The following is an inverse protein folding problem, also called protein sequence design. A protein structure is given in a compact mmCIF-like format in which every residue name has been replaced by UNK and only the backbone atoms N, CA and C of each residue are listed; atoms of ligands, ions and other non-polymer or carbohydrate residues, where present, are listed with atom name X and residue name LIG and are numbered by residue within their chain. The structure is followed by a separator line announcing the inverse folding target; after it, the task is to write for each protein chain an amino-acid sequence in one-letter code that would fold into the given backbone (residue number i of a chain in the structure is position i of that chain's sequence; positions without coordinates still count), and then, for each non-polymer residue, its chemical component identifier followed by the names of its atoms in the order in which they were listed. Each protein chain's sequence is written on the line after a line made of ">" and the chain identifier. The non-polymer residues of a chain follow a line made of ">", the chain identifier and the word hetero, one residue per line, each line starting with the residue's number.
data_IF_519212457585
#
_entry.id   IF_519212457585
#
_cell.length_a   1.000
_cell.length_b   1.000
_cell.length_c   1.000
_cell.angle_alpha   90.00
_cell.angle_beta   90.00
_cell.angle_gamma   90.00
#
_symmetry.space_group_name_H-M   'P 1'
#
loop_
_entity.id
_entity.type
_entity.pdbx_description
1 polymer ?
#
# COMPACT_ATOMS: atom_id res chain seq x y z
N UNK A 1 -14.36 -12.05 1.06
CA UNK A 1 -14.23 -11.89 2.46
C UNK A 1 -12.61 -10.94 1.76
N UNK A 2 -12.44 -9.52 2.11
CA UNK A 2 -12.10 -8.26 1.48
C UNK A 2 -10.10 -8.56 1.76
N UNK A 3 -9.49 -7.86 1.77
CA UNK A 3 -7.92 -8.26 1.97
C UNK A 3 -7.06 -7.76 2.79
N UNK A 4 -8.38 -6.58 3.68
CA UNK A 4 -7.73 -5.93 4.95
C UNK A 4 -8.43 -7.21 6.22
N UNK A 5 -9.48 -7.40 5.95
CA UNK A 5 -9.55 -8.43 6.84
C UNK A 5 -9.07 -9.95 7.11
N UNK A 6 -8.05 -10.59 5.79
CA UNK A 6 -6.93 -11.45 5.95
C UNK A 6 -5.94 -10.31 6.19
N UNK A 7 -5.43 -9.07 6.08
CA UNK A 7 -4.55 -8.74 7.01
C UNK A 7 -4.52 -8.74 8.06
N UNK A 8 -5.79 -8.11 8.75
CA UNK A 8 -6.19 -8.09 10.47
C UNK A 8 -6.12 -9.79 11.05
N UNK A 9 -6.67 -10.76 10.37
CA UNK A 9 -6.61 -12.16 10.88
C UNK A 9 -4.84 -13.12 10.93
N UNK A 10 -4.19 -12.40 9.84
CA UNK A 10 -2.78 -12.98 9.79
C UNK A 10 -2.13 -11.71 10.84
N UNK A 11 -2.30 -10.40 11.12
CA UNK A 11 -1.80 -10.26 12.07
C UNK A 11 -2.13 -10.65 13.33
N UNK A 12 -3.75 -10.93 13.62
CA UNK A 12 -3.77 -11.78 14.82
C UNK A 12 -3.33 -13.44 15.06
N UNK A 13 -3.23 -14.08 13.83
CA UNK A 13 -2.64 -15.41 14.28
C UNK A 13 -0.92 -15.28 14.48
N UNK A 14 -0.10 -14.15 13.88
CA UNK A 14 1.33 -13.80 14.24
C UNK A 14 1.22 -13.31 16.21
N UNK A 15 0.20 -12.66 16.21
CA UNK A 15 0.51 -11.86 17.75
C UNK A 15 0.13 -13.23 18.40
N UNK A 16 -1.06 -14.75 18.04
CA UNK A 16 -1.26 -15.58 18.94
C UNK A 16 -0.40 -16.53 18.86
N UNK A 17 0.90 -16.83 17.76
CA UNK A 17 1.65 -17.64 17.30
C UNK A 17 2.85 -17.19 18.44
N UNK A 18 3.44 -15.76 18.23
CA UNK A 18 4.53 -15.53 19.08
C UNK A 18 3.80 -15.26 20.81
N UNK A 19 2.56 -15.09 20.85
CA UNK A 19 2.33 -15.45 22.17
C UNK A 19 2.26 -16.50 23.13
N UNK A 20 1.78 -17.65 21.87
CA UNK A 20 2.17 -19.06 22.21
C UNK A 20 3.83 -19.67 22.07
N UNK A 21 4.62 -18.70 21.94
CA UNK A 21 5.70 -19.21 21.56
C UNK A 21 6.50 -19.07 22.88
N UNK A 22 6.07 -17.58 23.61
CA UNK A 22 6.55 -17.23 24.71
C UNK A 22 6.27 -18.48 25.65
N UNK A 23 4.54 -18.35 25.66
CA UNK A 23 4.75 -18.79 26.37
C UNK A 23 5.25 -20.68 27.16
N UNK A 24 5.71 -21.20 25.47
CA UNK A 24 6.46 -22.53 25.44
C UNK A 24 8.08 -21.72 26.15
N UNK A 25 8.58 -21.11 25.76
CA UNK A 25 9.66 -20.77 26.36
C UNK A 25 9.87 -20.78 27.79
N UNK A 26 9.01 -19.78 28.58
CA UNK A 26 8.73 -19.46 29.81
C UNK A 26 8.68 -20.99 30.62
N UNK A 27 7.99 -22.20 30.13
CA UNK A 27 7.77 -23.10 30.56
C UNK A 27 8.97 -24.52 30.19
N UNK A 28 9.64 -24.62 29.37
CA UNK A 28 10.67 -24.96 29.41
C UNK A 28 11.91 -24.25 29.72
N UNK A 29 11.94 -23.08 30.37
CA UNK A 29 13.14 -22.19 31.07
C UNK A 29 13.97 -21.85 30.04
N UNK A 30 13.18 -21.44 28.73
CA UNK A 30 14.18 -20.83 27.76
C UNK A 30 13.51 -19.29 27.71
N UNK A 31 14.96 -18.24 26.97
CA UNK A 31 14.51 -17.00 27.21
C UNK A 31 13.09 -16.85 26.13
N UNK A 32 12.47 -15.94 26.92
CA UNK A 32 11.02 -15.56 25.67
C UNK A 32 11.41 -14.75 24.75
N UNK A 33 10.84 -14.64 23.44
CA UNK A 33 11.09 -13.95 22.58
C UNK A 33 11.05 -12.34 22.67
N UNK A 34 10.25 -12.35 23.11
CA UNK A 34 9.58 -10.72 23.37
C UNK A 34 9.05 -10.72 25.09
N UNK A 35 8.75 -9.63 25.66
CA UNK A 35 7.97 -8.98 26.19
C UNK A 35 6.62 -8.97 25.57
N UNK A 36 5.72 -9.90 27.07
CA UNK A 36 4.42 -10.15 26.83
C UNK A 36 3.48 -9.35 27.36
N UNK A 37 3.66 -8.26 25.97
CA UNK A 37 2.83 -6.35 26.54
C UNK A 37 2.41 -6.96 24.95
N UNK A 38 1.42 -5.49 25.06
CA UNK A 38 0.80 -4.63 24.12
C UNK A 38 -0.22 -6.07 23.14
N UNK A 39 0.32 -5.57 22.04
CA UNK A 39 -0.38 -6.36 21.00
C UNK A 39 -0.22 -7.75 21.07
N UNK A 40 0.39 -8.63 21.89
CA UNK A 40 0.54 -10.26 22.07
C UNK A 40 -0.45 -10.79 23.44
N UNK A 41 -0.99 -9.08 24.71
CA UNK A 41 -1.88 -9.22 25.36
C UNK A 41 -3.40 -9.05 24.60
N UNK A 42 -3.39 -8.31 23.80
CA UNK A 42 -4.37 -7.63 23.44
C UNK A 42 -5.06 -7.51 22.23
N UNK A 43 -4.61 -8.74 21.69
CA UNK A 43 -4.89 -8.72 19.65
C UNK A 43 -6.04 -9.14 19.26
N UNK A 44 -6.84 -10.10 20.46
CA UNK A 44 -8.16 -10.80 20.07
C UNK A 44 -9.49 -9.24 20.45
N UNK A 45 -8.95 -8.51 21.37
CA UNK A 45 -9.39 -7.65 21.45
C UNK A 45 -9.48 -6.67 20.50
N UNK A 46 -8.96 -6.19 19.67
CA UNK A 46 -8.54 -5.14 18.73
C UNK A 46 -10.17 -4.71 17.76
N UNK A 47 -10.37 -5.61 17.63
CA UNK A 47 -11.80 -5.63 16.90
C UNK A 47 -12.63 -5.14 17.09
N UNK A 48 -13.20 -5.22 18.22
CA UNK A 48 -14.13 -4.34 19.69
C UNK A 48 -13.66 -3.10 20.06
N UNK A 49 -12.08 -3.35 20.15
CA UNK A 49 -11.54 -1.71 19.86
C UNK A 49 -11.43 -0.80 18.92
N UNK A 50 -11.42 -1.28 17.07
CA UNK A 50 -11.45 -0.44 16.58
C UNK A 50 -13.12 -0.29 15.84
N UNK A 51 -14.17 -1.17 16.51
CA UNK A 51 -15.44 -0.70 16.44
C UNK A 51 -15.74 0.23 17.25
N UNK A 52 -15.16 0.33 19.01
CA UNK A 52 -15.71 1.50 19.43
C UNK A 52 -14.68 2.69 19.25
N UNK A 53 -13.61 2.66 19.03
CA UNK A 53 -13.16 3.82 18.50
C UNK A 53 -13.56 4.36 17.29
N UNK A 54 -14.46 3.72 16.81
CA UNK A 54 -15.11 4.64 15.75
C UNK A 54 -16.38 4.84 15.92
N UNK A 55 -17.23 4.20 16.53
CA UNK A 55 -18.57 4.40 17.53
C UNK A 55 -18.34 6.28 17.98
N UNK A 56 -17.27 6.75 18.38
CA UNK A 56 -16.72 7.49 18.81
C UNK A 56 -16.99 7.84 20.49
N UNK A 57 -17.04 6.90 21.32
CA UNK A 57 -16.95 6.52 22.70
C UNK A 57 -15.96 6.37 23.06
N UNK A 58 -15.45 8.00 22.82
CA UNK A 58 -13.91 8.19 23.60
C UNK A 58 -13.89 7.53 24.98
N UNK A 59 -15.34 6.99 25.60
CA UNK A 59 -15.70 6.71 27.41
C UNK A 59 -15.34 4.88 27.00
N UNK A 60 -15.68 4.38 26.29
CA UNK A 60 -15.79 3.00 25.95
C UNK A 60 -14.85 2.30 25.95
N UNK A 61 -13.42 2.39 25.58
CA UNK A 61 -12.31 1.84 25.86
C UNK A 61 -11.23 2.82 26.64
N UNK A 62 -10.51 2.05 28.17
CA UNK A 62 -9.53 2.60 28.41
C UNK A 62 -8.37 2.13 27.77
N UNK A 63 -8.42 2.03 26.53
CA UNK A 63 -7.42 1.08 25.73
C UNK A 63 -6.75 2.16 24.35
N UNK A 64 -5.32 2.37 24.35
CA UNK A 64 -4.98 3.62 23.36
C UNK A 64 -4.39 2.41 22.28
N UNK A 65 -3.93 3.39 21.26
CA UNK A 65 -2.97 2.21 19.81
C UNK A 65 -1.74 1.82 20.71
N UNK A 66 -1.37 1.87 21.78
CA UNK A 66 0.10 1.79 21.97
C UNK A 66 -0.54 -0.24 22.36
N UNK A 67 -1.43 -0.33 23.18
CA UNK A 67 -2.00 -1.56 23.62
C UNK A 67 -2.22 -2.87 22.20
N UNK A 68 -1.79 -2.19 21.30
CA UNK A 68 -1.81 -2.78 20.02
C UNK A 68 -0.68 -2.66 19.19
N UNK A 69 0.28 -1.91 19.86
CA UNK A 69 1.36 -2.25 19.61
C UNK A 69 2.42 -3.09 19.95
N UNK A 70 3.27 -4.37 18.52
CA UNK A 70 4.19 -5.38 18.54
C UNK A 70 4.59 -4.71 19.80
N UNK A 71 5.50 -5.44 20.72
CA UNK A 71 6.63 -5.41 21.17
C UNK A 71 7.85 -5.05 20.78
N UNK A 72 8.23 -4.09 21.03
CA UNK A 72 10.37 -3.51 20.25
C UNK A 72 11.16 -4.42 20.51
N UNK A 73 11.04 -5.57 21.54
CA UNK A 73 11.94 -6.41 21.95
C UNK A 73 11.73 -7.58 21.69
N UNK A 74 11.68 -7.94 20.26
CA UNK A 74 11.65 -9.10 19.54
C UNK A 74 12.69 -9.75 19.37
N UNK A 75 13.41 -10.42 19.69
CA UNK A 75 14.52 -11.49 20.21
C UNK A 75 14.33 -12.65 19.53
N UNK A 76 14.95 -13.59 18.78
CA UNK A 76 14.92 -14.64 18.39
C UNK A 76 15.90 -15.36 18.91
N UNK A 77 15.83 -16.74 19.37
CA UNK A 77 16.93 -17.59 19.40
C UNK A 77 17.94 -17.70 18.39
N UNK A 78 19.24 -18.25 19.03
CA UNK A 78 20.64 -18.03 17.70
C UNK A 78 19.88 -18.99 16.38
N UNK A 79 19.71 -20.12 16.88
CA UNK A 79 19.60 -21.25 15.79
C UNK A 79 18.52 -20.50 14.43
N UNK A 80 17.77 -19.64 14.89
CA UNK A 80 17.15 -18.87 13.93
C UNK A 80 17.30 -17.44 13.83
N UNK A 81 18.74 -17.33 14.12
CA UNK A 81 19.37 -15.74 13.66
C UNK A 81 19.39 -15.64 12.00
N UNK A 82 19.75 -17.07 11.39
CA UNK A 82 19.98 -17.10 10.01
C UNK A 82 18.46 -16.58 9.16
N UNK A 83 17.07 -15.96 10.18
CA UNK A 83 16.19 -15.75 9.44
C UNK A 83 15.56 -14.77 9.76
N UNK A 84 16.48 -13.41 10.70
CA UNK A 84 16.45 -12.70 11.39
C UNK A 84 15.90 -11.44 10.46
N UNK A 85 17.16 -11.61 9.69
CA UNK A 85 17.39 -10.32 8.36
C UNK A 85 15.41 -10.21 7.47
N UNK A 86 14.67 -11.60 7.02
CA UNK A 86 13.81 -11.79 6.57
C UNK A 86 12.45 -11.08 7.42
N UNK A 87 12.42 -11.53 9.18
CA UNK A 87 11.35 -11.24 9.49
C UNK A 87 11.52 -10.00 9.94
N UNK A 88 12.11 -9.61 10.58
CA UNK A 88 11.95 -7.84 11.29
C UNK A 88 11.39 -6.98 10.42
N UNK A 89 11.56 -6.87 9.05
CA UNK A 89 10.81 -5.92 8.42
C UNK A 89 9.49 -6.48 8.39
N UNK A 90 9.30 -7.32 8.33
CA UNK A 90 7.36 -8.54 8.55
C UNK A 90 7.27 -7.74 9.90
N UNK A 91 7.88 -8.01 11.07
CA UNK A 91 7.29 -7.55 12.24
C UNK A 91 7.10 -6.42 12.67
N UNK A 92 7.66 -5.29 11.97
CA UNK A 92 7.79 -4.11 12.02
C UNK A 92 6.54 -3.37 10.81
N UNK A 93 6.33 -3.74 9.29
CA UNK A 93 5.63 -3.72 8.79
C UNK A 93 3.85 -4.28 9.46
N UNK A 94 4.02 -5.66 10.00
CA UNK A 94 2.74 -5.69 10.97
C UNK A 94 2.06 -5.22 12.22
N UNK A 95 3.31 -4.49 12.64
CA UNK A 95 3.34 -2.90 13.59
C UNK A 95 2.64 -2.45 13.34
N UNK A 96 2.51 -1.78 11.96
CA UNK A 96 1.89 -0.75 12.03
C UNK A 96 0.42 -0.94 11.32
N UNK A 97 -0.02 -2.27 10.93
CA UNK A 97 -1.49 -2.69 10.85
C UNK A 97 -2.64 -2.41 11.75
N UNK A 98 -2.78 -2.56 13.03
CA UNK A 98 -3.53 -1.84 13.85
C UNK A 98 -3.37 -0.20 14.05
N UNK A 99 -2.59 0.48 13.55
CA UNK A 99 -2.66 2.16 13.34
C UNK A 99 -3.56 2.51 11.89
N UNK A 100 -3.03 2.02 10.81
CA UNK A 100 -3.68 1.59 9.44
C UNK A 100 -4.70 1.68 9.90
N UNK A 101 -5.19 0.85 10.32
CA UNK A 101 -7.07 0.17 10.21
C UNK A 101 -7.28 1.18 11.04
N UNK A 102 -7.28 1.50 12.67
CA UNK A 102 -7.45 2.64 13.24
C UNK A 102 -8.08 3.84 11.98
N UNK A 103 -6.82 4.33 11.74
CA UNK A 103 -7.07 5.41 10.90
C UNK A 103 -7.76 5.37 9.74
N UNK A 104 -7.93 4.49 8.99
CA UNK A 104 -9.02 4.21 7.84
C UNK A 104 -10.69 3.69 8.72
N UNK A 105 -10.69 3.26 9.72
CA UNK A 105 -11.77 3.25 10.43
C UNK A 105 -12.22 4.39 10.44
N UNK A 106 -11.26 5.44 11.31
CA UNK A 106 -11.73 6.74 11.58
C UNK A 106 -12.30 7.76 10.68
N UNK A 107 -10.95 7.77 9.85
CA UNK A 107 -10.93 8.60 8.64
C UNK A 107 -12.20 8.63 7.73
N UNK A 108 -11.75 7.21 6.36
CA UNK A 108 -12.69 7.49 5.29
C UNK A 108 -13.19 6.24 4.83
N UNK A 109 -12.53 4.92 5.82
CA UNK A 109 -12.75 3.60 5.30
C UNK A 109 -12.96 3.29 3.95
N UNK A 110 -12.14 3.99 2.45
CA UNK A 110 -12.45 3.96 1.30
C UNK A 110 -11.38 2.91 1.23
N UNK A 111 -12.06 1.90 -0.43
CA UNK A 111 -11.35 1.07 -0.82
C UNK A 111 -11.60 1.61 -2.57
N UNK A 112 -10.09 1.51 -3.58
CA UNK A 112 -10.31 1.85 -4.88
C UNK A 112 -10.23 0.78 -5.33
N UNK A 113 -10.45 0.03 -6.04
CA UNK A 113 -10.31 -0.84 -7.03
C UNK A 113 -10.18 -0.47 -8.31
N UNK A 114 -8.60 -0.79 -8.81
CA UNK A 114 -7.87 0.33 -10.15
C UNK A 114 -8.01 -0.86 -11.15
N UNK A 115 -8.88 -0.44 -12.65
CA UNK A 115 -8.59 -1.67 -13.19
C UNK A 115 -7.17 -1.27 -13.61
N UNK A 116 -6.91 -2.98 -14.65
CA UNK A 116 -5.24 -3.21 -15.23
C UNK A 116 -4.82 -1.94 -15.44
N UNK A 117 -5.83 -1.57 -16.80
CA UNK A 117 -5.71 -0.34 -17.90
C UNK A 117 -4.89 0.67 -16.96
N UNK A 118 -6.35 1.21 -15.73
CA UNK A 118 -5.59 2.57 -14.78
C UNK A 118 -4.47 2.35 -14.24
N UNK A 119 -4.33 0.92 -14.07
CA UNK A 119 -2.77 0.47 -12.78
C UNK A 119 -1.38 0.98 -14.22
N UNK A 120 -1.70 0.53 -15.00
CA UNK A 120 -0.27 0.12 -16.40
C UNK A 120 -0.39 1.84 -16.62
N UNK A 121 -1.41 2.36 -17.03
CA UNK A 121 -1.56 4.14 -17.34
C UNK A 121 -0.75 4.74 -15.87
N UNK A 122 -1.27 4.58 -14.78
CA UNK A 122 -0.58 5.53 -13.47
C UNK A 122 0.89 4.93 -13.68
N UNK A 123 1.24 3.68 -13.96
CA UNK A 123 2.51 3.42 -13.60
C UNK A 123 3.20 3.93 -14.14
N UNK A 124 3.06 4.60 -15.51
CA UNK A 124 3.97 5.45 -16.37
C UNK A 124 3.75 6.79 -16.00
N UNK A 125 2.86 7.50 -15.04
CA UNK A 125 2.80 8.84 -15.06
C UNK A 125 4.30 9.19 -14.78
N UNK A 126 4.44 10.57 -15.48
CA UNK A 126 6.26 11.01 -14.70
C UNK A 126 6.06 11.89 -13.58
N UNK A 127 6.42 11.42 -12.65
CA UNK A 127 6.66 12.43 -11.05
C UNK A 127 7.47 13.45 -11.52
N UNK A 128 8.54 13.91 -12.75
CA UNK A 128 9.97 14.14 -12.43
C UNK A 128 10.25 15.54 -11.84
N UNK A 129 8.97 16.44 -11.91
CA UNK A 129 8.66 18.02 -11.62
C UNK A 129 7.47 18.12 -10.51
N UNK A 130 7.20 16.93 -10.06
CA UNK A 130 6.00 16.98 -9.20
C UNK A 130 7.04 17.22 -7.74
N UNK A 131 6.49 18.03 -6.98
CA UNK A 131 7.07 18.54 -5.65
C UNK A 131 5.95 18.16 -4.58
N UNK A 132 6.07 17.55 -2.88
CA UNK A 132 5.32 17.68 -2.42
C UNK A 132 3.97 18.59 -2.28
N UNK A 133 3.94 19.41 -2.63
CA UNK A 133 2.84 20.61 -2.17
C UNK A 133 2.58 20.77 -3.38
N UNK A 134 2.60 20.20 -4.42
CA UNK A 134 1.43 19.82 -5.69
C UNK A 134 0.29 19.15 -5.48
N UNK A 135 0.74 18.07 -4.26
CA UNK A 135 0.05 17.24 -3.91
C UNK A 135 -1.09 17.45 -3.12
N UNK A 136 -2.26 17.30 -3.48
CA UNK A 136 -2.97 17.36 -2.37
C UNK A 136 -4.18 15.88 -2.38
N UNK A 137 -4.35 15.52 -0.85
CA UNK A 137 -5.00 14.19 -0.42
C UNK A 137 -5.86 14.44 -0.17
N UNK A 138 -6.86 13.52 -0.85
CA UNK A 138 -8.45 13.72 -0.69
C UNK A 138 -8.75 13.21 0.54
N UNK A 139 -8.31 12.57 0.85
CA UNK A 139 -8.04 11.99 2.33
C UNK A 139 -6.99 11.54 2.98
N UNK A 140 -7.30 11.42 4.20
CA UNK A 140 -6.36 11.10 5.37
C UNK A 140 -5.85 9.52 5.27
N UNK A 141 -6.35 8.97 5.38
CA UNK A 141 -6.18 7.36 4.46
C UNK A 141 -7.24 6.83 3.62
N UNK A 142 -6.54 5.45 2.89
CA UNK A 142 -7.07 5.23 2.42
C UNK A 142 -6.82 3.66 1.09
N UNK A 143 -7.23 3.14 1.24
CA UNK A 143 -6.97 1.96 -0.01
C UNK A 143 -6.94 1.48 -1.02
N UNK A 144 -6.21 1.23 -1.94
CA UNK A 144 -5.71 1.14 -3.62
C UNK A 144 -5.60 -0.55 -3.59
N UNK A 145 -6.97 -1.27 -4.47
CA UNK A 145 -6.40 -2.83 -4.70
C UNK A 145 -6.22 -2.49 -6.65
N UNK A 146 -5.30 -3.51 -6.54
CA UNK A 146 -4.73 -3.15 -7.62
C UNK A 146 -5.17 -4.75 -9.07
N UNK A 147 -5.81 -4.45 -10.12
CA UNK A 147 -6.47 -5.58 -10.50
C UNK A 147 -5.26 -6.12 -11.26
N UNK A 148 -4.19 -5.37 -11.91
CA UNK A 148 -2.79 -5.81 -12.58
C UNK A 148 -1.43 -5.76 -10.94
N UNK A 149 -1.33 -6.89 -10.19
CA UNK A 149 -0.19 -6.43 -9.88
C UNK A 149 1.26 -6.06 -9.65
N UNK A 150 1.96 -5.21 -9.22
CA UNK A 150 3.30 -4.57 -9.33
C UNK A 150 4.21 -6.09 -8.88
N UNK A 151 5.28 -5.87 -10.07
CA UNK A 151 6.24 -7.13 -9.61
C UNK A 151 7.15 -6.00 -8.35
N UNK A 152 7.52 -6.60 -7.60
CA UNK A 152 8.67 -6.20 -6.37
C UNK A 152 9.40 -7.11 -6.15
N UNK A 153 10.67 -7.04 -6.03
CA UNK A 153 11.55 -8.50 -4.99
C UNK A 153 11.27 -9.25 -4.28
N UNK A 154 9.85 -8.20 -3.62
CA UNK A 154 9.31 -9.50 -2.33
C UNK A 154 8.15 -10.26 -2.43
N UNK A 155 7.58 -9.93 -4.03
CA UNK A 155 6.72 -10.90 -4.47
C UNK A 155 5.49 -9.58 -4.57
N UNK A 156 5.11 -10.30 -5.72
CA UNK A 156 4.14 -9.49 -6.36
C UNK A 156 2.58 -8.78 -5.49
N UNK A 157 2.80 -7.02 -5.97
CA UNK A 157 2.00 -6.25 -4.73
C UNK A 157 1.31 -5.85 -5.35
N UNK A 158 -0.52 -6.45 -4.71
CA UNK A 158 -1.78 -5.95 -5.37
C UNK A 158 -2.69 -5.04 -4.49
N UNK A 159 -2.25 -4.69 -3.27
CA UNK A 159 -2.64 -3.35 -2.42
C UNK A 159 -1.91 -2.41 -2.04
N UNK A 160 -2.00 -1.55 -2.07
CA UNK A 160 -1.59 -0.39 -1.44
C UNK A 160 -2.34 0.21 -0.06
N UNK A 161 -1.79 0.64 0.88
CA UNK A 161 -2.21 1.36 2.11
C UNK A 161 -1.49 2.40 2.19
N UNK A 162 -2.32 3.53 1.88
CA UNK A 162 -1.59 5.22 2.01
C UNK A 162 -2.44 5.75 3.39
N UNK A 163 -1.91 5.90 3.89
CA UNK A 163 -1.84 6.93 4.71
C UNK A 163 -1.28 8.62 5.16
N UNK A 164 -1.87 9.41 5.06
CA UNK A 164 -1.42 10.33 6.04
C UNK A 164 -1.07 10.62 7.15
N UNK A 165 -0.31 10.58 7.96
CA UNK A 165 -0.01 10.70 9.50
C UNK A 165 -0.26 12.58 9.74
N UNK A 166 -0.50 13.31 10.76
CA UNK A 166 -0.78 14.15 11.09
C UNK A 166 0.70 14.23 12.08
N UNK A 167 0.52 15.49 13.07
CA UNK A 167 1.51 14.93 14.37
C UNK A 167 1.62 14.18 14.92
N UNK A 168 3.06 13.53 14.83
CA UNK A 168 3.17 12.44 15.58
C UNK A 168 3.70 13.12 16.46
N UNK A 169 3.94 12.62 18.18
CA UNK A 169 4.03 13.24 19.22
C UNK A 169 5.37 13.63 19.26
N UNK A 170 6.57 12.72 18.59
CA UNK A 170 7.74 13.14 18.13
C UNK A 170 8.37 14.66 17.29
N UNK A 171 7.19 15.61 17.05
CA UNK A 171 7.18 16.84 16.78
C UNK A 171 6.99 16.34 14.88
N UNK A 172 7.11 14.89 14.22
CA UNK A 172 7.21 14.87 12.94
C UNK A 172 5.52 15.74 12.00
N UNK A 173 5.69 16.35 11.19
CA UNK A 173 4.16 17.08 10.60
C UNK A 173 3.92 16.40 9.56
N UNK A 174 2.97 16.24 9.24
CA UNK A 174 2.35 15.35 7.49
C UNK A 174 3.55 14.74 7.30
N UNK A 175 3.11 13.17 7.28
CA UNK A 175 4.12 12.36 6.95
C UNK A 175 3.22 11.22 6.40
N UNK A 176 3.65 11.44 4.71
CA UNK A 176 2.97 10.27 3.91
C UNK A 176 3.57 9.12 4.26
N UNK A 177 2.72 7.98 4.67
CA UNK A 177 2.88 6.56 4.52
C UNK A 177 2.20 5.59 3.61
N UNK A 178 3.28 4.65 2.62
CA UNK A 178 2.32 4.07 2.12
C UNK A 178 3.08 2.36 2.12
N UNK A 179 2.24 1.33 1.94
CA UNK A 179 2.60 0.22 2.92
C UNK A 179 1.78 -0.72 1.13
N UNK A 180 3.01 -0.89 1.21
CA UNK A 180 2.39 -2.16 -0.25
C UNK A 180 2.88 -3.53 0.75
N UNK A 181 1.21 -3.86 0.56
CA UNK A 181 0.88 -5.56 0.56
C UNK A 181 0.59 -6.08 -0.29
N UNK A 182 2.04 -7.88 -0.71
CA UNK A 182 1.63 -8.87 -1.45
C UNK A 182 0.31 -9.65 -1.49
N UNK A 183 0.14 -10.15 -2.95
CA UNK A 183 -0.65 -10.93 -3.27
C UNK A 183 -0.80 -12.26 -2.25
N UNK A 184 0.14 -12.66 -1.67
CA UNK A 184 0.61 -13.69 -0.72
C UNK A 184 -0.55 -13.31 -0.03
N UNK A 185 -1.15 -12.35 1.06
CA UNK A 185 -1.80 -12.01 1.95
C UNK A 185 -3.40 -12.99 1.59
N UNK A 186 -3.94 -12.93 0.17
CA UNK A 186 -4.79 -13.50 0.06
C UNK A 186 -5.36 -15.08 0.20
N UNK A 187 -3.40 -15.41 -0.02
CA UNK A 187 -3.02 -16.96 -0.33
C UNK A 187 -3.50 -17.91 0.92
N UNK A 188 -3.11 -16.89 2.04
CA UNK A 188 -2.45 -17.71 2.96
C UNK A 188 -3.89 -17.67 4.21
N UNK A 189 -4.40 -19.01 4.49
CA UNK A 189 -5.61 -19.54 5.09
C UNK A 189 -5.56 -18.88 6.52
N UNK A 190 -6.21 -18.27 7.17
CA UNK A 190 -6.49 -17.71 8.39
C UNK A 190 -6.21 -18.99 9.59
N UNK A 191 -5.44 -18.90 11.08
CA UNK A 191 -5.30 -20.32 11.76
C UNK A 191 -7.40 -20.65 11.80
N UNK A 192 -7.69 -21.43 11.81
CA UNK A 192 -9.16 -22.09 12.29
C UNK A 192 -9.00 -22.42 13.79
N UNK A 193 -10.09 -21.90 14.40
CA UNK A 193 -10.70 -22.37 15.82
C UNK A 193 -9.98 -23.10 16.36
N UNK A 194 -10.56 -24.94 15.43
CA UNK A 194 -9.64 -25.66 16.09
C UNK A 194 -8.16 -25.98 16.07
N UNK A 195 -7.24 -25.19 15.09
CA UNK A 195 -6.05 -25.07 15.05
C UNK A 195 -5.87 -24.79 16.63
N UNK A 196 -6.06 -23.37 16.26
CA UNK A 196 -5.81 -22.32 17.73
C UNK A 196 -5.79 -23.29 19.02
N UNK A 197 -7.24 -23.86 19.00
CA UNK A 197 -7.56 -24.65 20.46
C UNK A 197 -6.56 -26.11 20.10
N UNK A 198 -6.39 -26.80 19.05
CA UNK A 198 -4.60 -27.52 19.30
C UNK A 198 -3.67 -27.19 19.61
N UNK A 199 -3.41 -25.99 19.32
CA UNK A 199 -1.70 -25.36 19.78
C UNK A 199 -2.18 -25.22 21.41
N UNK A 200 -3.07 -24.61 21.86
CA UNK A 200 -3.54 -24.44 23.08
C UNK A 200 -3.49 -25.51 24.26
N UNK A 201 -4.03 -26.74 23.53
CA UNK A 201 -4.16 -28.14 24.20
C UNK A 201 -2.90 -29.02 24.11
N UNK A 202 -2.02 -28.64 23.25
CA UNK A 202 -0.61 -29.23 23.55
C UNK A 202 0.64 -28.70 24.21
N UNK A 203 -0.15 -27.34 24.15
CA UNK A 203 1.27 -26.30 25.21
C UNK A 203 0.77 -26.84 26.96
N UNK A 204 -0.99 -27.15 27.08
CA UNK A 204 -1.46 -27.23 28.24
C UNK A 204 -0.77 -28.54 28.65
N UNK A 205 -0.18 -29.52 27.95
CA UNK A 205 0.68 -30.97 28.23
C UNK A 205 1.68 -30.56 27.91
N UNK A 206 2.95 -29.38 27.97
CA UNK A 206 3.74 -29.65 27.82
C UNK A 206 4.58 -30.60 28.75
N UNK A 207 4.45 -30.25 29.96
CA UNK A 207 4.93 -30.92 31.53
C UNK A 207 4.91 -32.51 31.22
N UNK A 208 4.07 -33.33 30.83
CA UNK A 208 3.76 -34.59 30.33
C UNK A 208 4.30 -35.11 29.17
N UNK A 209 4.73 -34.66 28.33
CA UNK A 209 5.66 -35.22 26.95
C UNK A 209 6.90 -35.07 27.34
N UNK A 210 8.11 -35.67 26.71
CA UNK A 210 9.09 -36.19 26.58
C UNK A 210 9.58 -34.53 26.10
N UNK A 211 11.21 -34.20 26.50
CA UNK A 211 12.00 -33.65 25.65
C UNK A 211 11.88 -33.42 24.65
N UNK A 212 12.36 -34.31 23.98
CA UNK A 212 12.04 -34.67 22.21
C UNK A 212 10.82 -34.06 21.62
N UNK A 213 9.53 -34.23 22.38
CA UNK A 213 8.61 -33.72 21.97
C UNK A 213 8.20 -32.37 21.83
N UNK A 214 8.74 -31.70 22.98
CA UNK A 214 8.81 -30.32 23.51
C UNK A 214 9.60 -29.41 22.42
N UNK A 215 10.27 -30.00 21.78
CA UNK A 215 11.53 -29.32 20.78
C UNK A 215 10.75 -29.56 19.55
N UNK A 216 10.29 -30.69 19.26
CA UNK A 216 9.63 -30.74 18.44
C UNK A 216 8.06 -29.97 17.91
N UNK A 217 7.43 -29.32 18.97
CA UNK A 217 6.13 -29.03 19.30
C UNK A 217 6.68 -27.55 19.26
N UNK A 218 7.75 -27.08 19.61
CA UNK A 218 8.74 -25.75 19.46
C UNK A 218 9.03 -25.34 18.07
N UNK A 219 9.44 -26.41 17.46
CA UNK A 219 10.16 -25.94 16.11
C UNK A 219 8.95 -25.94 14.74
N UNK A 220 7.46 -26.88 15.63
CA UNK A 220 6.42 -26.93 14.41
C UNK A 220 5.64 -25.30 14.78
N UNK A 221 5.87 -24.46 15.95
CA UNK A 221 5.00 -23.65 16.23
C UNK A 221 6.21 -22.89 15.87
N UNK A 222 7.39 -22.35 15.94
CA UNK A 222 8.34 -21.78 15.04
C UNK A 222 7.77 -21.84 13.40
N UNK A 223 8.01 -23.00 12.83
CA UNK A 223 8.28 -23.22 11.28
C UNK A 223 6.34 -22.45 10.83
N UNK A 224 5.55 -22.76 11.57
CA UNK A 224 4.29 -22.11 10.98
C UNK A 224 3.93 -20.46 11.57
N UNK A 225 4.59 -19.73 12.74
CA UNK A 225 5.07 -18.51 12.13
C UNK A 225 5.69 -17.71 11.29
N UNK A 226 7.34 -18.58 11.08
CA UNK A 226 7.81 -18.44 9.55
C UNK A 226 6.94 -18.73 8.53
N UNK A 227 6.03 -19.36 8.58
CA UNK A 227 5.29 -19.36 7.41
C UNK A 227 4.29 -18.03 7.46
N UNK A 228 3.65 -17.89 8.70
CA UNK A 228 2.70 -16.65 8.18
C UNK A 228 3.74 -15.09 8.17
N UNK A 229 4.95 -15.03 8.77
CA UNK A 229 5.96 -14.37 8.18
C UNK A 229 6.51 -14.51 6.94
N UNK A 230 6.53 -15.21 5.91
CA UNK A 230 6.71 -15.10 4.92
C UNK A 230 6.71 -14.22 3.68
N UNK A 231 5.93 -13.45 3.70
CA UNK A 231 4.93 -11.82 3.42
C UNK A 231 6.05 -11.13 4.19
N UNK A 232 6.74 -9.95 3.20
CA UNK A 232 7.64 -8.95 3.68
C UNK A 232 6.95 -7.51 3.24
N UNK A 233 5.88 -7.45 3.49
CA UNK A 233 5.80 -5.92 3.35
C UNK A 233 6.46 -5.09 4.21
N UNK A 234 6.63 -4.04 3.92
CA UNK A 234 7.55 -2.76 4.04
C UNK A 234 6.55 -1.29 3.90
N UNK A 235 6.60 -0.61 4.65
CA UNK A 235 6.12 0.93 4.71
C UNK A 235 7.30 1.51 4.27
N UNK A 236 6.93 2.38 3.14
CA UNK A 236 7.19 3.59 2.99
C UNK A 236 7.09 4.96 3.80
N UNK A 237 7.79 6.01 4.69
CA UNK A 237 7.28 6.85 4.76
C UNK A 237 8.34 8.54 4.31
N UNK A 238 7.54 9.49 3.66
CA UNK A 238 7.91 10.30 3.06
C UNK A 238 7.43 11.90 3.89
N UNK A 239 8.34 12.18 4.42
CA UNK A 239 8.15 13.73 4.93
C UNK A 239 7.78 14.78 3.88
N UNK A 240 5.97 14.83 3.90
CA UNK A 240 5.72 16.26 3.00
C UNK A 240 6.22 18.00 3.09
N UNK A 241 7.04 18.13 4.18
CA UNK A 241 7.69 19.16 4.36
C UNK A 241 8.85 19.31 3.36
N UNK A 242 9.93 18.23 2.99
CA UNK A 242 10.68 18.43 2.41
C UNK A 242 10.34 19.51 1.16
N UNK A 243 11.45 19.84 0.58
CA UNK A 243 10.89 21.28 -0.92
C UNK A 243 11.31 20.17 -1.76
N UNK A 244 12.28 18.82 -1.35
CA UNK A 244 13.37 17.89 -2.85
C UNK A 244 11.93 17.50 -3.56
N UNK A 245 12.58 16.88 -4.62
CA UNK A 245 11.64 15.96 -5.60
C UNK A 245 11.40 14.34 -4.81
N UNK A 246 9.87 14.83 -5.59
CA UNK A 246 9.35 13.05 -4.80
C UNK A 246 9.96 11.87 -5.22
N UNK A 247 11.27 12.12 -5.89
CA UNK A 247 11.54 11.10 -6.77
C UNK A 247 13.18 11.11 -6.07
N UNK A 248 13.99 11.88 -5.32
CA UNK A 248 14.99 11.79 -4.82
C UNK A 248 14.73 11.46 -3.10
N UNK A 249 13.82 11.33 -2.45
CA UNK A 249 13.54 10.52 -1.49
C UNK A 249 13.73 9.11 -0.90
N UNK A 250 13.64 8.09 -2.82
CA UNK A 250 13.99 6.62 -2.29
C UNK A 250 15.12 6.07 -2.14
N UNK A 251 15.88 7.08 -2.84
CA UNK A 251 17.56 6.85 -3.12
C UNK A 251 18.15 6.78 -1.18
N UNK A 252 17.70 7.58 -0.41
CA UNK A 252 18.22 7.74 0.89
C UNK A 252 17.15 6.33 2.08
N UNK A 253 16.42 6.41 1.87
CA UNK A 253 15.47 5.48 2.90
C UNK A 253 16.35 4.10 2.35
N UNK A 254 16.59 3.77 1.22
CA UNK A 254 17.31 2.56 0.41
C UNK A 254 18.15 2.06 0.98
N UNK A 255 19.23 3.04 0.37
CA UNK A 255 20.85 2.58 1.69
C UNK A 255 20.43 2.34 3.22
N UNK A 256 19.40 2.70 3.82
CA UNK A 256 19.36 2.18 5.08
C UNK A 256 18.75 0.81 5.44
N UNK A 257 17.86 0.69 4.14
CA UNK A 257 17.17 -1.20 4.08
C UNK A 257 18.73 -2.41 3.78
N UNK A 258 19.08 -1.90 3.03
CA UNK A 258 20.74 -2.66 2.28
C UNK A 258 21.34 -2.66 3.83
N UNK A 259 21.72 -1.71 4.25
CA UNK A 259 22.98 -2.23 5.52
C UNK A 259 22.22 -2.79 6.62
N UNK A 260 20.83 -2.95 6.94
CA UNK A 260 19.79 -3.52 7.88
C UNK A 260 19.77 -4.89 7.65
N UNK A 261 19.46 -5.17 6.51
CA UNK A 261 18.88 -6.24 6.22
C UNK A 261 19.30 -7.45 5.59
N UNK A 262 20.92 -7.48 5.06
CA UNK A 262 21.78 -8.01 4.37
C UNK A 262 20.70 -8.85 2.91
N UNK A 263 20.32 -7.89 2.43
CA UNK A 263 19.68 -8.12 1.25
C UNK A 263 20.00 -9.01 -0.38
N UNK A 264 19.50 -9.68 -0.40
CA UNK A 264 20.31 -10.25 -2.27
C UNK A 264 20.55 -8.74 -2.95
N UNK A 265 21.95 -8.74 -3.72
CA UNK A 265 22.29 -7.25 -4.29
C UNK A 265 21.17 -7.27 -5.63
N UNK A 266 20.53 -8.78 -5.80
CA UNK A 266 19.97 -8.36 -6.92
C UNK A 266 18.46 -7.99 -7.09
N UNK A 267 17.58 -8.21 -5.34
CA UNK A 267 15.90 -7.09 -4.70
C UNK A 267 16.71 -5.85 -4.82
N UNK A 268 18.17 -5.23 -4.22
CA UNK A 268 18.28 -4.34 -3.81
C UNK A 268 18.98 -3.53 -4.88
N UNK A 269 19.41 -3.76 -6.16
CA UNK A 269 18.95 -3.20 -7.26
C UNK A 269 17.32 -2.84 -8.05
N UNK A 270 16.49 -3.79 -7.82
CA UNK A 270 15.43 -3.43 -8.49
C UNK A 270 14.15 -2.55 -6.90
N UNK A 271 14.99 -2.34 -5.81
CA UNK A 271 14.37 -1.71 -5.34
C UNK A 271 13.78 -0.26 -5.68
N UNK A 272 14.69 0.94 -6.00
CA UNK A 272 14.20 1.95 -6.42
C UNK A 272 13.18 1.99 -7.58
N UNK A 273 13.72 0.71 -8.13
CA UNK A 273 12.44 0.94 -9.35
C UNK A 273 11.13 0.38 -8.39
N UNK A 274 10.58 -0.80 -8.13
CA UNK A 274 9.94 -1.05 -7.44
C UNK A 274 9.10 0.43 -6.94
N UNK A 275 10.07 0.96 -5.49
CA UNK A 275 9.67 2.47 -5.37
C UNK A 275 8.58 3.26 -5.79
N UNK A 276 9.56 3.75 -7.05
CA UNK A 276 9.10 4.36 -8.42
C UNK A 276 7.40 4.08 -8.80
N UNK A 277 7.36 2.98 -8.62
CA UNK A 277 6.10 2.13 -9.82
C UNK A 277 4.79 2.53 -8.55
N UNK A 278 5.04 2.25 -7.00
CA UNK A 278 4.66 2.17 -5.81
C UNK A 278 4.05 4.10 -5.76
N UNK A 279 4.84 4.49 -5.97
CA UNK A 279 4.78 6.15 -5.79
C UNK A 279 4.38 6.78 -7.01
N UNK A 280 4.49 6.39 -8.19
CA UNK A 280 3.79 7.02 -9.33
C UNK A 280 2.25 5.96 -9.28
N UNK A 281 2.35 5.19 -9.20
CA UNK A 281 0.59 4.85 -9.05
C UNK A 281 -0.06 5.96 -7.71
N UNK A 282 0.46 5.45 -6.17
CA UNK A 282 -0.25 6.13 -5.10
C UNK A 282 -0.44 7.64 -5.66
N UNK A 283 0.59 8.51 -5.92
CA UNK A 283 0.65 9.95 -6.32
C UNK A 283 -0.36 10.21 -7.39
N UNK A 284 -0.15 9.42 -8.32
CA UNK A 284 -0.87 9.32 -10.32
C UNK A 284 -2.35 9.29 -9.58
N UNK A 285 -2.30 8.54 -8.65
CA UNK A 285 -4.11 8.20 -8.32
C UNK A 285 -4.76 9.21 -7.34
N UNK A 286 -3.99 10.01 -6.82
CA UNK A 286 -4.28 11.28 -6.74
C UNK A 286 -4.76 12.36 -7.29
N UNK A 287 -4.03 12.85 -7.84
CA UNK A 287 -3.92 13.26 -9.29
C UNK A 287 -5.00 13.72 -10.32
N UNK A 288 -5.44 12.06 -10.41
CA UNK A 288 -6.76 11.29 -10.94
C UNK A 288 -7.28 12.07 -10.21
N UNK A 289 -8.31 11.42 -9.22
CA UNK A 289 -9.00 11.87 -8.45
C UNK A 289 -9.46 13.45 -8.44
N UNK A 290 -8.15 14.18 -8.27
CA UNK A 290 -8.21 15.71 -8.37
C UNK A 290 -8.74 16.15 -10.05
N UNK A 291 -8.42 15.47 -10.97
CA UNK A 291 -8.83 16.19 -12.25
C UNK A 291 -10.05 15.73 -12.60
N UNK A 292 -10.81 14.25 -11.81
CA UNK A 292 -12.15 14.30 -11.80
C UNK A 292 -12.79 15.04 -11.10
N UNK A 293 -12.58 15.78 -10.36
CA UNK A 293 -13.38 16.71 -9.25
C UNK A 293 -14.00 17.93 -10.71
N UNK A 294 -15.14 18.10 -10.53
CA UNK A 294 -15.99 19.07 -11.16
C UNK A 294 -15.42 20.07 -10.40
N UNK A 295 -15.41 21.44 -11.75
CA UNK A 295 -15.08 22.58 -11.04
C UNK A 295 -15.50 23.41 -9.96
N UNK A 296 -14.96 23.34 -8.50
CA UNK A 296 -16.08 23.47 -7.44
C UNK A 296 -17.01 24.23 -7.35
N UNK A 297 -18.29 24.34 -8.49
CA UNK A 297 -19.34 24.65 -8.12
C UNK A 297 -20.51 23.83 -7.70
N UNK A 298 -19.89 22.85 -7.51
CA UNK A 298 -20.68 21.79 -6.17
C UNK A 298 -19.60 21.80 -4.88
N UNK A 299 -19.55 23.13 -4.23
CA UNK A 299 -19.59 22.55 -2.46
C UNK A 299 -20.54 21.57 -1.83
N UNK A 300 -19.78 20.15 -1.95
CA UNK A 300 -21.45 19.25 -1.44
C UNK A 300 -21.78 19.46 -0.43
N UNK A 301 -22.62 20.66 -0.15
CA UNK A 301 -23.67 20.79 0.72
C UNK A 301 -23.94 19.49 1.83
N UNK A 302 -23.27 19.27 2.97
CA UNK A 302 -23.92 17.83 4.01
C UNK A 302 -25.34 17.66 3.68
N UNK A 303 -25.57 17.07 3.18
CA UNK A 303 -26.92 16.94 3.65
C UNK A 303 -27.56 16.89 4.78
N UNK A 304 -28.87 17.56 5.22
CA UNK A 304 -29.43 18.15 6.11
C UNK A 304 -29.41 17.00 6.88
N UNK A 305 -28.88 17.20 8.26
CA UNK A 305 -29.08 16.23 8.97
C UNK A 305 -30.44 16.03 9.68
N UNK A 306 -31.11 15.14 9.37
CA UNK A 306 -32.68 15.50 9.59
C UNK A 306 -33.52 14.05 9.12
N UNK A 307 -32.95 12.71 9.85
CA UNK A 307 -34.30 11.92 10.42
C UNK A 307 -33.37 11.08 11.12
N UNK A 308 -33.92 10.74 12.69
CA UNK A 308 -33.76 10.07 13.78
C UNK A 308 -34.49 8.06 13.08
N UNK A 309 -34.26 7.98 12.17
CA UNK A 309 -34.26 6.22 12.26
C UNK A 309 -33.28 5.79 13.37
N UNK A 310 -33.25 4.57 13.23
CA UNK A 310 -32.02 3.83 13.99
C UNK A 310 -31.42 3.38 12.79
N UNK A 311 -30.60 4.67 11.84
CA UNK A 311 -29.90 4.17 10.10
C UNK A 311 -28.87 3.00 10.91
N UNK A 312 -29.37 1.76 9.84
CA UNK A 312 -27.80 1.39 9.87
C UNK A 312 -26.82 1.96 9.65
N UNK A 313 -25.59 1.46 10.28
CA UNK A 313 -24.64 2.57 10.31
C UNK A 313 -24.35 3.17 9.32
N UNK A 314 -24.35 4.29 8.87
CA UNK A 314 -24.00 5.21 7.31
C UNK A 314 -22.65 4.70 7.06
N UNK A 315 -21.60 4.01 8.06
CA UNK A 315 -20.13 4.23 7.65
C UNK A 315 -19.92 3.20 7.89
N UNK A 316 -20.30 1.80 8.18
CA UNK A 316 -20.02 0.55 8.09
C UNK A 316 -19.87 -0.01 6.32
N UNK A 317 -19.21 -0.50 6.31
CA UNK A 317 -18.72 -0.77 4.38
C UNK A 317 -19.23 -2.45 5.02
N UNK A 318 -20.67 -2.59 4.45
CA UNK A 318 -21.78 -3.51 4.71
C UNK A 318 -21.68 -4.58 3.19
N UNK A 319 -21.46 -3.71 2.51
CA UNK A 319 -21.86 -4.34 1.27
C UNK A 319 -20.83 -3.99 0.08
N UNK A 320 -20.24 -4.94 -1.15
CA UNK A 320 -19.11 -4.60 -1.99
C UNK A 320 -19.12 -3.31 -2.86
N UNK A 321 -20.78 -2.88 -3.29
CA UNK A 321 -20.68 -1.67 -3.13
C UNK A 321 -20.37 -0.42 -3.23
N UNK A 322 -19.72 -0.60 -1.87
CA UNK A 322 -18.91 0.44 -1.36
C UNK A 322 -17.99 0.50 -1.08
N UNK A 323 -17.79 -0.51 -2.16
CA UNK A 323 -15.90 -0.57 -2.81
C UNK A 323 -16.10 0.28 -4.17
N UNK A 324 -15.06 1.45 -4.29
CA UNK A 324 -15.31 2.21 -5.80
C UNK A 324 -14.31 1.74 -6.37
N UNK A 325 -15.82 1.49 -7.41
CA UNK A 325 -14.30 0.71 -8.81
C UNK A 325 -14.29 1.71 -9.89
N UNK A 326 -12.65 1.97 -10.08
CA UNK A 326 -12.35 2.95 -10.90
C UNK A 326 -11.61 2.51 -11.90
N UNK A 327 -12.04 2.90 -13.33
CA UNK A 327 -11.89 2.16 -14.80
C UNK A 327 -11.50 3.17 -15.23
N UNK A 328 -10.68 3.02 -16.20
CA UNK A 328 -10.06 3.85 -17.27
C UNK A 328 -11.64 3.51 -18.29
N UNK A 329 -12.15 4.42 -19.14
CA UNK A 329 -12.74 4.17 -20.20
C UNK A 329 -11.85 3.84 -21.98
N UNK A 330 -10.68 4.21 -21.39
CA UNK A 330 -10.22 4.03 -22.50
C UNK A 330 -9.26 2.43 -22.63
N UNK A 331 -9.66 1.63 -23.12
CA UNK A 331 -8.99 0.91 -23.62
C UNK A 331 -8.12 0.45 -24.32
N UNK A 332 -6.72 -0.14 -23.81
CA UNK A 332 -5.30 -0.12 -23.85
C UNK A 332 -5.39 -0.72 -25.30
N UNK A 333 -4.71 -1.16 -26.10
CA UNK A 333 -4.19 -2.05 -27.22
C UNK A 333 -3.69 -2.94 -26.92
N UNK A 334 -3.55 -4.01 -27.13
CA UNK A 334 -3.17 -5.16 -26.52
C UNK A 334 -1.44 -5.33 -26.60
N UNK A 335 -0.66 -4.50 -27.28
CA UNK A 335 0.53 -4.69 -28.01
C UNK A 335 1.14 -3.66 -26.79
N UNK A 336 0.34 -1.96 -26.89
CA UNK A 336 0.37 -1.30 -25.48
C UNK A 336 0.89 -2.52 -24.18
N UNK A 337 -0.31 -2.83 -23.75
CA UNK A 337 -0.68 -3.13 -22.61
C UNK A 337 0.80 -4.08 -22.11
N UNK A 338 1.26 -4.82 -23.24
CA UNK A 338 2.37 -5.65 -23.22
C UNK A 338 3.71 -5.18 -22.85
N UNK A 339 3.81 -3.86 -23.98
CA UNK A 339 4.79 -3.22 -24.06
C UNK A 339 4.73 -2.55 -22.46
N UNK A 340 4.03 -2.09 -21.65
CA UNK A 340 3.40 -1.32 -20.47
C UNK A 340 3.93 -2.20 -19.29
N UNK A 341 3.42 -3.58 -19.47
CA UNK A 341 3.89 -4.66 -18.10
C UNK A 341 5.26 -5.24 -18.75
N UNK A 342 6.36 -5.06 -19.88
CA UNK A 342 7.27 -5.31 -19.91
C UNK A 342 8.38 -3.91 -19.12
N UNK A 343 7.99 -2.84 -19.42
CA UNK A 343 8.28 -1.69 -19.22
C UNK A 343 8.33 -2.15 -17.38
N UNK A 344 7.36 -2.26 -17.24
CA UNK A 344 6.91 -2.23 -15.55
C UNK A 344 8.39 -3.16 -14.77
N UNK A 345 7.74 -4.48 -15.42
CA UNK A 345 8.77 -5.25 -15.05
C UNK A 345 10.70 -5.40 -15.49
N UNK A 346 11.02 -4.96 -16.13
CA UNK A 346 12.50 -4.12 -16.66
C UNK A 346 12.71 -2.63 -15.71
N UNK A 347 11.94 -2.17 -15.68
CA UNK A 347 12.36 -0.84 -14.86
C UNK A 347 12.73 -0.30 -15.78
N UNK A 348 13.10 -0.30 -16.93
CA UNK A 348 13.41 0.55 -18.11
C UNK A 348 12.59 1.48 -18.54
N UNK A 349 12.42 2.46 -18.24
CA UNK A 349 12.43 3.98 -19.23
C UNK A 349 12.05 4.91 -18.70
N UNK A 350 12.50 5.61 -19.62
CA UNK A 350 12.33 7.60 -18.94
C UNK A 350 10.68 7.39 -19.07
N UNK A 351 10.08 7.87 -17.74
CA UNK A 351 8.45 7.65 -17.59
C UNK A 351 7.88 8.47 -18.89
N UNK A 352 6.81 7.57 -20.06
CA UNK A 352 6.45 8.15 -20.45
C UNK A 352 6.77 9.80 -21.56
N UNK A 353 8.09 9.37 -21.89
CA UNK A 353 8.34 10.44 -23.05
C UNK A 353 7.52 10.53 -24.16
N UNK A 354 6.39 11.25 -24.43
CA UNK A 354 6.19 11.35 -25.66
C UNK A 354 6.90 11.32 -27.04
N UNK A 355 6.59 9.99 -27.40
CA UNK A 355 7.43 9.69 -28.89
C UNK A 355 7.84 10.68 -29.52
N UNK A 356 8.38 11.05 -30.41
CA UNK A 356 8.56 12.03 -31.18
C UNK A 356 7.69 11.67 -32.20
N UNK A 357 6.35 12.73 -32.59
CA UNK A 357 5.28 12.27 -33.04
C UNK A 357 5.22 14.02 -33.73
N UNK A 358 3.99 13.88 -35.16
CA UNK A 358 3.85 14.98 -35.92
C UNK A 358 2.46 15.62 -34.75
N UNK A 359 2.27 16.53 -34.94
CA UNK A 359 1.11 16.98 -34.48
C UNK A 359 0.48 17.83 -35.39
N UNK A 360 -0.87 17.66 -36.08
CA UNK A 360 -1.50 18.56 -37.51
C UNK A 360 -1.99 19.66 -36.37
N UNK A 361 -2.27 21.01 -37.33
CA UNK A 361 -2.61 21.96 -37.04
C UNK A 361 -4.38 21.70 -36.74
N UNK A 362 -4.40 22.58 -35.93
CA UNK A 362 -6.22 22.36 -35.44
C UNK A 362 -6.64 23.77 -34.70
N UNK A 363 -7.93 24.04 -34.65
CA UNK A 363 -8.11 25.25 -34.42
C UNK A 363 -8.85 24.69 -32.98
N UNK A 364 -8.21 25.54 -31.78
CA UNK A 364 -8.83 25.59 -30.30
C UNK A 364 -9.65 26.75 -29.95
N UNK A 365 -10.22 26.30 -29.15
CA UNK A 365 -11.19 27.89 -28.07
C UNK A 365 -9.80 28.91 -27.67
N UNK A 366 -10.23 29.97 -27.35
CA UNK A 366 -9.47 31.08 -26.51
C UNK A 366 -9.00 30.75 -25.11
N UNK A 367 -7.50 31.31 -24.65
CA UNK A 367 -7.46 30.71 -23.48
C UNK A 367 -8.68 31.18 -22.87
N UNK A 368 -8.53 30.42 -21.67
CA UNK A 368 -9.92 30.53 -20.42
C UNK A 368 -11.40 29.92 -20.56
N UNK A 369 -11.23 29.54 -22.37
CA UNK A 369 -12.62 29.35 -22.77
C UNK A 369 -12.43 27.38 -23.02
N UNK A 370 -11.45 26.54 -22.49
CA UNK A 370 -11.43 25.63 -23.06
C UNK A 370 -12.28 24.35 -22.64
N UNK A 371 -13.36 25.18 -21.42
CA UNK A 371 -14.32 24.33 -21.11
C UNK A 371 -15.57 24.52 -21.50
N UNK A 372 -16.19 25.43 -22.26
CA UNK A 372 -17.21 26.06 -22.48
C UNK A 372 -17.06 25.41 -24.15
N UNK A 373 -18.59 24.57 -24.52
CA UNK A 373 -18.46 23.61 -25.68
C UNK A 373 -18.91 24.84 -26.58
N UNK A 374 -19.59 25.82 -26.16
CA UNK A 374 -20.11 26.80 -27.06
C UNK A 374 -19.74 27.97 -27.43
N UNK A 375 -18.17 27.74 -26.96
CA UNK A 375 -17.29 28.47 -27.68
C UNK A 375 -16.92 28.48 -28.62
N UNK A 376 -16.37 29.55 -29.92
CA UNK A 376 -15.79 29.59 -30.62
C UNK A 376 -14.48 29.03 -31.36
N UNK A 377 -14.16 28.26 -31.98
CA UNK A 377 -12.44 27.65 -32.42
C UNK A 377 -12.20 28.64 -32.80
N UNK A 378 -11.30 29.66 -32.47
CA UNK A 378 -10.78 30.84 -33.33
C UNK A 378 -9.80 31.04 -32.96
N UNK A 379 -8.50 30.23 -32.67
CA UNK A 379 -6.81 30.33 -32.26
C UNK A 379 -6.67 28.75 -33.27
N UNK A 380 -6.08 29.31 -33.92
CA UNK A 380 -5.11 28.77 -35.03
C UNK A 380 -4.43 27.94 -34.09
N UNK A 381 -4.18 26.75 -33.96
CA UNK A 381 -2.61 25.75 -33.06
C UNK A 381 -1.90 25.56 -35.02
N UNK A 382 -1.04 26.00 -35.14
CA UNK A 382 0.12 25.38 -36.33
C UNK A 382 0.27 24.56 -35.98
N UNK A 383 0.98 23.69 -37.27
CA UNK A 383 1.49 22.27 -37.10
C UNK A 383 2.36 22.33 -36.59
N UNK A 384 3.01 20.77 -35.42
CA UNK A 384 4.28 20.91 -34.98
C UNK A 384 4.87 19.93 -34.74
N UNK A 385 5.89 19.67 -34.58
CA UNK A 385 6.88 19.00 -34.06
C UNK A 385 6.63 18.13 -32.47
N UNK A 386 5.65 17.52 -31.68
CA UNK A 386 6.12 16.97 -30.34
C UNK A 386 7.49 16.61 -29.94
N UNK A 387 8.29 16.76 -29.18
CA UNK A 387 9.56 16.43 -28.27
C UNK A 387 10.67 15.82 -29.44
N UNK A 388 11.19 17.38 -30.34
CA UNK A 388 11.62 17.55 -31.35
C UNK A 388 13.29 17.39 -30.66
N UNK A 389 13.46 17.45 -29.73
CA UNK A 389 14.79 16.74 -28.83
C UNK A 389 14.71 15.70 -29.10
N UNK A 390 14.27 14.81 -29.29
CA UNK A 390 14.11 13.11 -29.58
C UNK A 390 14.06 12.65 -30.54
N UNK A 391 14.81 13.37 -31.95
CA UNK A 391 14.29 12.80 -33.22
C UNK A 391 15.28 12.28 -33.15
N UNK A 392 15.65 10.78 -33.68
CA UNK A 392 16.67 9.76 -34.10
C UNK A 392 17.35 10.63 -35.31
N UNK A 393 19.05 10.23 -35.18
CA UNK A 393 19.78 10.88 -36.35
C UNK A 393 19.28 9.96 -37.92
N UNK A 394 19.42 10.83 -38.65
CA UNK A 394 19.20 10.45 -40.15
C UNK A 394 18.19 10.93 -40.52
N UNK A 395 17.29 10.36 -41.31
CA UNK A 395 16.17 10.48 -42.40
C UNK A 395 14.64 9.95 -41.35
N UNK A 396 14.79 9.93 -39.90
CA UNK A 396 13.65 9.33 -39.46
C UNK A 396 12.48 9.68 -39.91
N UNK A 397 10.71 9.05 -39.91
CA UNK A 397 10.04 10.33 -40.22
C UNK A 397 9.29 9.76 -38.87
N UNK A 398 8.51 10.81 -38.29
CA UNK A 398 7.93 11.24 -36.85
C UNK A 398 6.63 10.28 -37.59
N UNK A 399 6.16 9.34 -36.00
CA UNK A 399 5.01 8.56 -35.73
C UNK A 399 4.13 9.27 -36.40
N UNK A 400 2.63 8.71 -37.06
CA UNK A 400 1.45 9.23 -37.35
C UNK A 400 1.48 10.46 -38.73
N UNK A 401 3.22 10.31 -39.28
CA UNK A 401 3.30 10.94 -40.81
C UNK A 401 2.83 10.04 -41.70
N UNK A 402 1.53 10.04 -42.56
CA UNK A 402 1.52 9.83 -43.77
C UNK A 402 2.55 9.44 -44.59
N UNK A 403 3.44 8.82 -45.07
CA UNK A 403 3.80 8.62 -46.40
C UNK A 403 2.86 9.40 -47.36
N UNK A 404 3.44 10.30 -48.13
CA UNK A 404 2.56 10.81 -49.43
C UNK A 404 3.06 9.68 -50.24
N UNK A 405 2.41 8.46 -50.90
CA UNK A 405 2.70 8.52 -52.42
C UNK A 405 2.69 8.87 -52.93
N UNK A 406 3.74 9.43 -53.65
CA UNK A 406 3.54 9.80 -54.89
C UNK A 406 4.26 9.09 -55.65
#
# INVERSE_FOLDING_TARGET
>A
MTTLELLLRRWQDVCFLLSRMNAFCRRTGRKELSSNTGALVHYEEIRAWLLSAFAGHESASERTYEDFQMPNDVAFPSVYEIWLPLWRPALQTLGTVPKQLLHWTCSSRRIYSLSKNLVLSLAHVSLRDVRWSDLHFPFECYVIELEEPIPSPFGDIDMLFVTLMGELQDGRRNTLSITPYPVSISRVEPLSKARKKQIRSRLGQLDRISEANQEGLGDALFLELVDRLKFQPFYFTFDLKSDGKILDAPAEQFRGLEEANGLDPERVEAFPRFLEQVLRIALGFNLYLRSRRPPASSQHERPPTGSTQPLADPTAIIFESEVTKLGSEIALPPDLVEGLRHSMRRGRDSGFSQSWHFREGHWRRPPGLGSDPDAEKTVMVHAYMVRRDRKPDGNAIPGGAKKSVH
#
